data_IF_950682316708
#
_entry.id   IF_950682316708
#
_cell.length_a   1.000
_cell.length_b   1.000
_cell.length_c   1.000
_cell.angle_alpha   90.00
_cell.angle_beta   90.00
_cell.angle_gamma   90.00
#
_symmetry.space_group_name_H-M   'P 1'
#
loop_
_entity.id
_entity.type
_entity.pdbx_description
1 polymer ?
#
# COMPACT_ATOMS: atom_id res chain seq x y z
N UNK A 1 20.33 19.38 -2.26
CA UNK A 1 19.50 18.40 -2.97
C UNK A 1 18.23 18.35 -2.04
N UNK A 2 17.29 18.66 -2.09
CA UNK A 2 16.08 18.62 -1.30
C UNK A 2 15.00 17.27 -1.69
N UNK A 3 15.48 16.07 -0.49
CA UNK A 3 14.65 14.83 -1.14
C UNK A 3 13.49 15.29 0.18
N UNK A 4 12.40 15.57 -0.90
CA UNK A 4 11.04 15.58 0.09
C UNK A 4 10.72 14.21 0.05
N UNK A 5 10.97 13.59 1.38
CA UNK A 5 10.00 12.03 1.84
C UNK A 5 8.78 12.32 1.49
N UNK A 6 7.59 12.43 1.59
CA UNK A 6 6.65 12.09 1.98
C UNK A 6 6.56 11.47 3.14
N UNK A 7 5.86 12.25 4.38
CA UNK A 7 5.32 11.75 5.40
C UNK A 7 4.57 10.76 4.89
N UNK A 8 4.71 9.60 5.34
CA UNK A 8 3.87 8.26 5.19
C UNK A 8 3.83 8.15 7.06
N UNK A 9 2.44 8.62 6.73
CA UNK A 9 1.46 8.01 8.11
C UNK A 9 1.32 6.86 8.01
N UNK A 10 1.64 6.12 8.70
CA UNK A 10 1.74 4.61 9.37
C UNK A 10 1.29 4.23 10.16
N UNK A 11 0.48 3.46 10.58
CA UNK A 11 -0.05 3.21 11.61
C UNK A 11 0.97 2.13 12.34
N UNK A 12 0.82 2.83 13.68
CA UNK A 12 2.70 1.62 14.15
C UNK A 12 2.10 0.08 14.39
N UNK A 13 2.76 -0.49 13.42
CA UNK A 13 2.61 -2.54 14.04
C UNK A 13 3.82 -3.17 14.71
N UNK A 14 3.55 -3.62 15.79
CA UNK A 14 4.71 -4.90 16.16
C UNK A 14 5.53 -5.93 15.59
N UNK A 15 6.22 -6.02 15.60
CA UNK A 15 6.93 -6.93 15.30
C UNK A 15 6.67 -8.55 16.40
N UNK A 16 6.19 -9.35 15.30
CA UNK A 16 5.85 -10.60 15.94
C UNK A 16 6.90 -11.80 16.32
N UNK A 17 8.61 -11.22 16.40
CA UNK A 17 9.20 -11.97 16.95
C UNK A 17 9.75 -11.32 18.03
N UNK A 18 9.79 -10.00 18.62
CA UNK A 18 10.32 -9.58 19.48
C UNK A 18 9.72 -8.07 20.08
N UNK A 19 8.16 -8.00 19.77
CA UNK A 19 6.73 -6.82 19.97
C UNK A 19 7.23 -5.67 19.58
N UNK A 20 8.91 -5.03 19.68
CA UNK A 20 9.29 -3.33 19.52
C UNK A 20 8.82 -3.22 18.09
N UNK A 21 8.00 -2.07 17.89
CA UNK A 21 7.37 -0.81 17.20
C UNK A 21 8.21 -0.92 15.82
N UNK A 22 6.81 -1.38 14.67
CA UNK A 22 8.05 -1.60 13.61
C UNK A 22 8.33 -0.25 12.69
N UNK A 23 9.60 0.26 12.13
CA UNK A 23 9.82 1.76 11.35
C UNK A 23 9.31 1.47 10.19
N UNK A 24 8.49 2.07 9.57
CA UNK A 24 8.48 1.66 7.84
C UNK A 24 9.44 3.01 7.32
N UNK A 25 9.87 2.92 6.01
CA UNK A 25 11.36 3.16 5.64
C UNK A 25 10.15 3.49 3.92
N UNK A 26 9.31 2.89 3.56
CA UNK A 26 8.73 2.95 2.65
C UNK A 26 7.47 2.67 1.98
N UNK A 27 7.03 2.52 0.40
CA UNK A 27 5.54 1.29 0.98
C UNK A 27 5.82 0.81 -0.89
N UNK A 28 5.04 -0.25 -1.27
CA UNK A 28 4.68 -0.86 -1.99
C UNK A 28 3.71 -1.02 -2.40
N UNK A 29 3.51 -1.00 -4.16
CA UNK A 29 1.62 -0.83 -4.24
C UNK A 29 1.99 -2.63 -5.73
N UNK A 30 1.15 -3.63 -4.85
CA UNK A 30 1.61 -5.04 -5.52
C UNK A 30 0.26 -5.59 -6.43
N UNK A 31 -0.02 -4.68 -7.10
CA UNK A 31 -1.51 -4.69 -7.49
C UNK A 31 -2.26 -4.30 -6.37
N UNK A 32 -3.59 -5.07 -5.84
CA UNK A 32 -4.62 -4.24 -5.35
C UNK A 32 -4.14 -3.99 -3.99
N UNK A 33 -2.86 -4.19 -3.07
CA UNK A 33 -2.83 -4.00 -1.80
C UNK A 33 -1.14 -2.59 -1.89
N UNK A 34 -1.60 -2.29 -0.66
CA UNK A 34 -0.78 -1.07 -0.81
C UNK A 34 0.06 -1.54 0.93
N UNK A 35 1.18 -1.67 0.72
CA UNK A 35 2.34 -2.39 1.66
C UNK A 35 3.44 -1.05 2.36
N UNK A 36 3.14 -0.83 3.33
CA UNK A 36 4.30 -0.53 4.15
C UNK A 36 5.42 -1.63 4.36
N UNK A 37 6.80 -0.89 3.56
CA UNK A 37 8.06 -1.41 3.48
C UNK A 37 8.73 -0.99 4.86
N UNK A 38 8.67 -2.14 5.82
CA UNK A 38 8.79 -2.15 7.41
C UNK A 38 10.31 -2.85 7.53
N UNK A 39 11.02 -2.38 8.85
CA UNK A 39 12.09 -3.04 9.65
C UNK A 39 11.72 -2.71 11.22
N UNK A 40 12.26 -3.67 11.81
CA UNK A 40 12.29 -3.91 13.53
C UNK A 40 13.57 -3.23 13.59
N UNK A 41 13.74 -2.08 14.56
CA UNK A 41 15.14 -1.64 14.87
C UNK A 41 15.85 -2.56 15.42
N UNK A 42 15.19 -3.39 16.60
CA UNK A 42 15.68 -4.43 17.52
C UNK A 42 16.02 -5.44 17.15
N UNK A 43 15.55 -6.38 16.22
CA UNK A 43 16.17 -7.94 16.17
C UNK A 43 15.97 -7.84 14.51
N UNK A 44 15.99 -6.72 13.07
CA UNK A 44 16.18 -6.38 12.50
C UNK A 44 15.60 -7.05 11.39
N UNK A 45 14.78 -8.29 11.94
CA UNK A 45 13.85 -8.53 10.68
C UNK A 45 13.17 -7.47 9.98
N UNK A 46 12.76 -7.77 8.91
CA UNK A 46 12.01 -6.69 7.90
C UNK A 46 10.65 -7.21 7.17
N UNK A 47 9.44 -6.91 6.91
CA UNK A 47 8.48 -6.70 6.69
C UNK A 47 7.67 -6.29 5.69
N UNK A 48 6.25 -6.69 4.95
CA UNK A 48 5.60 -6.02 4.10
C UNK A 48 4.28 -6.04 5.45
N UNK A 49 3.85 -4.97 5.88
CA UNK A 49 2.46 -4.57 6.30
C UNK A 49 1.48 -3.67 5.67
N UNK A 50 0.66 -4.50 5.62
CA UNK A 50 -0.95 -3.48 5.19
C UNK A 50 -0.55 -1.84 5.65
N UNK A 51 -1.27 -1.25 4.58
CA UNK A 51 -1.72 0.46 4.97
C UNK A 51 -3.00 0.08 5.09
N UNK A 52 -3.80 1.06 5.62
CA UNK A 52 -4.80 0.69 6.20
C UNK A 52 -5.79 1.77 5.17
N UNK A 53 -6.07 0.34 3.91
CA UNK A 53 -7.01 1.14 2.80
C UNK A 53 -7.96 -0.11 2.46
N UNK A 54 -8.94 -0.12 2.32
CA UNK A 54 -9.97 -1.34 1.30
C UNK A 54 -10.05 -2.29 2.52
N UNK A 55 -10.15 -3.65 1.98
CA UNK A 55 -10.30 -4.92 3.34
C UNK A 55 -9.10 -4.53 4.59
N UNK A 56 -7.69 -4.11 4.35
CA UNK A 56 -6.73 -3.69 5.28
C UNK A 56 -6.93 -3.19 6.09
N UNK A 57 -8.15 -2.14 6.00
CA UNK A 57 -8.65 -1.47 7.48
C UNK A 57 -8.94 -2.07 8.14
N UNK A 58 -9.79 -3.27 7.97
CA UNK A 58 -9.97 -3.89 8.97
C UNK A 58 -9.42 -5.40 9.54
N UNK A 59 -9.10 -5.85 8.56
CA UNK A 59 -7.76 -7.45 8.67
C UNK A 59 -6.48 -6.72 8.23
N UNK A 60 -5.95 -6.43 8.48
CA UNK A 60 -4.57 -5.69 8.04
C UNK A 60 -3.48 -7.24 8.30
N UNK A 61 -2.86 -7.46 7.64
CA UNK A 61 -1.89 -8.18 7.51
C UNK A 61 -0.34 -7.89 7.72
N UNK A 62 0.43 -8.97 8.04
CA UNK A 62 1.75 -8.36 8.04
C UNK A 62 2.34 -9.66 7.67
N UNK A 63 3.77 -9.62 6.71
CA UNK A 63 4.57 -10.56 5.84
C UNK A 63 6.15 -10.46 6.20
N UNK A 64 6.07 -11.82 6.84
CA UNK A 64 7.91 -11.74 6.88
C UNK A 64 9.03 -12.14 5.62
N UNK A 65 9.40 -11.10 5.04
CA UNK A 65 10.27 -11.13 3.85
C UNK A 65 11.32 -12.36 3.84
N UNK A 66 11.51 -12.72 5.12
CA UNK A 66 12.87 -13.48 4.99
C UNK A 66 12.42 -14.96 4.97
N UNK A 67 11.39 -15.46 6.14
CA UNK A 67 10.91 -16.80 5.92
C UNK A 67 9.75 -16.77 5.08
N UNK A 68 9.05 -15.91 4.64
CA UNK A 68 7.59 -15.91 4.15
C UNK A 68 6.28 -16.20 4.79
N UNK A 69 6.48 -16.05 5.88
CA UNK A 69 5.25 -16.05 6.94
C UNK A 69 4.35 -14.72 6.80
N UNK A 70 3.33 -15.46 6.81
CA UNK A 70 2.01 -14.39 6.72
C UNK A 70 1.50 -14.36 8.68
N UNK A 71 1.40 -13.39 9.41
CA UNK A 71 0.65 -13.27 10.51
C UNK A 71 -0.89 -12.41 10.30
N UNK A 72 -1.65 -13.18 10.07
CA UNK A 72 -3.06 -12.75 10.28
C UNK A 72 -3.87 -13.30 11.36
N UNK A 73 -3.84 -12.02 12.25
CA UNK A 73 -4.19 -12.05 13.31
C UNK A 73 -6.00 -12.15 13.61
N UNK A 74 -6.37 -11.98 11.73
CA UNK A 74 -7.75 -12.19 11.97
C UNK A 74 -8.40 -13.30 11.37
N UNK A 75 -7.72 -14.32 11.06
CA UNK A 75 -7.82 -15.45 10.55
C UNK A 75 -8.77 -15.62 8.88
N UNK A 76 -8.19 -14.36 8.58
CA UNK A 76 -9.00 -14.63 6.71
C UNK A 76 -7.70 -14.87 5.99
N UNK A 77 -8.13 -16.11 5.54
CA UNK A 77 -6.85 -17.11 4.95
C UNK A 77 -6.71 -16.56 3.46
N UNK A 78 -7.80 -16.55 3.04
CA UNK A 78 -8.28 -16.03 1.28
C UNK A 78 -7.11 -14.60 1.12
N UNK A 79 -7.19 -13.67 2.10
CA UNK A 79 -6.64 -12.23 2.25
C UNK A 79 -4.89 -12.73 2.23
N UNK A 80 -4.65 -13.29 3.76
CA UNK A 80 -3.40 -14.25 3.74
C UNK A 80 -2.70 -14.71 2.55
N UNK A 81 -3.36 -15.32 1.78
CA UNK A 81 -3.14 -16.25 0.96
C UNK A 81 -2.71 -15.33 -0.65
N UNK A 82 -3.56 -14.82 -0.78
CA UNK A 82 -2.98 -13.56 -2.30
C UNK A 82 -2.10 -12.83 -1.68
N UNK A 83 -1.66 -12.72 -0.29
CA UNK A 83 -0.30 -11.81 -0.38
C UNK A 83 0.75 -12.61 0.09
N UNK A 84 0.80 -13.72 0.23
CA UNK A 84 2.03 -14.81 0.32
C UNK A 84 2.56 -15.10 -1.34
N UNK A 85 0.90 -15.58 -1.93
CA UNK A 85 0.88 -15.68 -3.24
C UNK A 85 1.55 -15.01 -4.41
N UNK A 86 1.27 -13.34 -4.30
CA UNK A 86 2.24 -11.96 -5.24
C UNK A 86 3.53 -12.29 -4.53
N UNK A 87 3.69 -12.38 -3.23
CA UNK A 87 5.07 -12.27 -2.95
C UNK A 87 6.01 -13.21 -3.69
N UNK A 88 5.47 -14.62 -3.85
CA UNK A 88 6.17 -15.57 -4.50
C UNK A 88 6.15 -15.58 -6.02
N UNK A 89 5.23 -14.88 -6.43
CA UNK A 89 5.53 -15.14 -8.11
C UNK A 89 5.55 -13.54 -8.80
N UNK A 90 6.07 -12.59 -7.77
CA UNK A 90 6.74 -11.41 -7.60
C UNK A 90 8.18 -11.81 -9.05
N UNK A 91 7.76 -10.51 -10.49
CA UNK A 91 8.34 -10.03 -10.80
C UNK A 91 9.56 -9.45 -10.60
N UNK A 92 10.59 -9.50 -11.11
CA UNK A 92 11.80 -8.21 -11.67
C UNK A 92 11.70 -7.55 -12.61
N UNK A 93 10.42 -7.76 -13.37
CA UNK A 93 10.53 -7.19 -15.02
C UNK A 93 9.44 -5.94 -14.30
N UNK A 94 10.72 -4.81 -14.81
CA UNK A 94 10.01 -3.29 -15.06
C UNK A 94 9.31 -3.26 -16.32
N UNK A 95 7.68 -2.45 -15.35
CA UNK A 95 6.35 -2.12 -15.81
C UNK A 95 6.95 -0.84 -16.31
N UNK A 96 6.34 -0.63 -17.65
CA UNK A 96 6.73 0.91 -17.87
C UNK A 96 5.15 1.19 -17.51
N UNK A 97 5.23 2.73 -17.53
CA UNK A 97 3.79 3.65 -17.66
C UNK A 97 3.45 5.09 -17.77
N UNK A 98 2.40 5.26 -18.13
CA UNK A 98 2.03 6.15 -18.80
C UNK A 98 1.63 6.91 -17.67
N UNK A 99 1.88 8.56 -17.93
CA UNK A 99 1.91 9.52 -16.98
C UNK A 99 0.81 10.48 -17.50
N UNK A 100 -0.57 11.03 -17.12
CA UNK A 100 -1.31 11.76 -17.81
C UNK A 100 -1.14 12.82 -16.78
N UNK A 101 -1.40 14.26 -17.16
CA UNK A 101 -1.11 15.13 -15.77
C UNK A 101 -2.46 16.21 -16.52
N UNK A 102 -3.06 16.79 -15.26
CA UNK A 102 -4.09 17.60 -16.22
C UNK A 102 -4.08 18.80 -14.99
N UNK A 103 -3.62 18.90 -14.28
CA UNK A 103 -3.30 19.93 -12.97
C UNK A 103 -1.97 20.10 -12.56
N UNK A 104 -1.41 21.53 -11.83
CA UNK A 104 0.08 21.24 -11.06
C UNK A 104 0.01 20.18 -9.85
N UNK A 105 1.01 20.01 -9.44
CA UNK A 105 0.61 18.42 -7.71
C UNK A 105 1.18 19.62 -7.03
N UNK A 106 -0.03 19.70 -5.63
CA UNK A 106 0.28 20.55 -4.54
C UNK A 106 1.10 19.50 -3.55
N UNK A 107 1.45 20.03 -2.60
CA UNK A 107 2.13 19.52 -1.48
C UNK A 107 1.83 18.39 -0.59
N UNK A 108 0.44 18.35 -1.02
CA UNK A 108 -0.35 16.94 -0.09
C UNK A 108 -1.16 16.21 -1.76
N UNK A 109 -0.79 14.97 -1.54
CA UNK A 109 -0.99 14.19 -2.79
C UNK A 109 -2.31 12.78 -1.67
N UNK A 110 -3.15 12.66 -2.56
CA UNK A 110 -3.90 11.45 -2.26
C UNK A 110 -3.70 10.27 -3.66
N UNK A 111 -2.81 9.08 -3.36
CA UNK A 111 -3.02 7.98 -4.39
C UNK A 111 -3.90 7.30 -4.31
N UNK A 112 -4.62 7.16 -5.63
CA UNK A 112 -5.91 6.50 -5.27
C UNK A 112 -5.61 5.18 -6.49
N UNK A 113 -4.96 4.07 -5.56
CA UNK A 113 -4.74 2.60 -6.17
C UNK A 113 -5.63 1.90 -6.78
N UNK A 114 -6.24 1.77 -8.17
CA UNK A 114 -6.99 1.41 -8.87
C UNK A 114 -6.67 -0.20 -9.83
N UNK A 115 -5.56 -0.75 -8.99
CA UNK A 115 -5.12 -1.66 -9.79
C UNK A 115 -5.66 -3.04 -9.03
N UNK A 116 -6.96 -3.25 -9.43
CA UNK A 116 -7.26 -4.32 -8.43
C UNK A 116 -8.61 -5.39 -9.86
N UNK A 117 -8.39 -6.31 -9.41
CA UNK A 117 -8.77 -7.63 -10.07
C UNK A 117 -10.49 -7.07 -10.30
N UNK A 118 -11.29 -6.80 -8.96
CA UNK A 118 -12.27 -6.45 -9.02
C UNK A 118 -12.78 -5.04 -9.37
N UNK A 119 -13.65 -5.03 -10.97
CA UNK A 119 -13.77 -3.88 -11.78
C UNK A 119 -14.56 -2.24 -10.82
N UNK A 120 -15.33 -3.74 -9.52
CA UNK A 120 -16.72 -3.06 -8.94
C UNK A 120 -15.57 -1.61 -7.92
N UNK A 121 -14.37 -2.23 -7.17
CA UNK A 121 -13.86 -1.75 -6.56
C UNK A 121 -13.32 -0.72 -6.97
N UNK A 122 -12.29 -0.65 -7.83
CA UNK A 122 -11.72 0.84 -8.86
C UNK A 122 -12.74 1.38 -9.00
N UNK A 123 -14.19 1.04 -9.29
CA UNK A 123 -15.38 1.98 -9.58
C UNK A 123 -16.31 2.69 -8.34
N UNK A 124 -15.92 2.23 -7.24
CA UNK A 124 -16.17 2.54 -5.93
C UNK A 124 -15.32 3.58 -5.34
N UNK A 125 -14.02 3.54 -5.85
CA UNK A 125 -12.50 4.35 -5.38
C UNK A 125 -12.60 5.44 -6.25
N UNK A 126 -13.22 5.60 -7.79
CA UNK A 126 -13.26 6.07 -8.97
C UNK A 126 -14.49 7.38 -8.17
N UNK A 127 -15.45 6.66 -7.87
CA UNK A 127 -16.69 7.67 -6.94
C UNK A 127 -16.39 8.36 -6.40
N UNK A 128 -16.01 8.18 -5.63
CA UNK A 128 -15.47 8.61 -3.87
C UNK A 128 -14.16 9.91 -4.28
N UNK A 129 -13.39 9.29 -5.54
CA UNK A 129 -12.65 10.18 -5.89
C UNK A 129 -13.17 12.04 -6.20
N UNK A 130 -14.34 11.84 -6.61
CA UNK A 130 -15.38 13.55 -6.87
C UNK A 130 -15.18 14.29 -5.34
N UNK A 131 -15.71 13.41 -4.31
CA UNK A 131 -15.36 14.20 -2.96
C UNK A 131 -14.00 15.19 -2.79
N UNK A 132 -12.31 14.34 -3.31
CA UNK A 132 -11.79 15.15 -3.06
C UNK A 132 -11.62 16.43 -3.90
N UNK A 133 -12.07 16.53 -5.13
CA UNK A 133 -12.00 16.95 -6.27
C UNK A 133 -12.58 17.98 -6.11
N UNK A 134 -14.05 17.74 -5.29
CA UNK A 134 -14.62 19.26 -5.07
C UNK A 134 -14.87 19.98 -3.60
N UNK A 135 -14.24 19.15 -2.55
CA UNK A 135 -14.40 19.35 -1.28
C UNK A 135 -12.71 19.75 -0.82
N UNK A 136 -11.63 19.11 -0.99
CA UNK A 136 -10.71 18.94 -0.92
C UNK A 136 -9.51 19.97 -1.72
N UNK A 137 -9.80 20.67 -2.03
CA UNK A 137 -9.20 21.54 -2.72
C UNK A 137 -7.13 22.27 -2.57
N UNK A 138 -6.68 21.63 -1.47
CA UNK A 138 -5.34 21.38 -1.16
C UNK A 138 -4.82 20.47 -1.36
N UNK A 139 -5.15 18.78 -1.99
CA UNK A 139 -4.60 17.87 -2.43
C UNK A 139 -4.65 17.78 -3.92
N UNK A 140 -3.39 17.06 -4.28
CA UNK A 140 -3.23 16.53 -5.91
C UNK A 140 -4.11 15.09 -5.80
N UNK A 141 -4.91 14.41 -6.61
CA UNK A 141 -5.43 13.40 -6.79
C UNK A 141 -4.75 12.62 -7.86
N UNK A 142 -3.96 11.24 -7.45
CA UNK A 142 -3.58 10.58 -8.20
C UNK A 142 -4.14 9.05 -8.63
N UNK A 143 -4.30 8.68 -9.39
CA UNK A 143 -4.79 7.88 -9.92
C UNK A 143 -4.48 6.50 -10.56
N UNK A 144 -4.07 5.28 -10.06
CA UNK A 144 -3.36 4.35 -10.81
C UNK A 144 -3.75 3.45 -11.36
N UNK A 145 -4.13 3.61 -12.73
CA UNK A 145 -4.97 2.04 -13.85
C UNK A 145 -3.84 1.05 -14.28
N UNK A 146 -4.78 -0.06 -14.11
CA UNK A 146 -4.32 -0.82 -15.35
C UNK A 146 -3.93 -0.52 -16.74
N UNK A 147 -3.05 -0.75 -17.10
CA UNK A 147 -3.26 -0.23 -18.53
C UNK A 147 -3.93 -1.13 -19.63
N UNK A 148 -4.28 -0.65 -20.38
CA UNK A 148 -5.32 -1.50 -21.60
C UNK A 148 -4.60 -2.11 -22.52
#
# INVERSE_FOLDING_TARGET
>A
MIRLKSTLEIPPRECPHCHSVLTASGFLITGMRNLADSRCPQCKSEFYGDLPAGQALYTPILFDKKFGAVYDDYNVGWFADWLADSYKRRTKERRGFQTRKFSAVKDKVILLNCLDTLYGHSLLKLLNAQYYLDFQLDVSLIVLLPIC
#
